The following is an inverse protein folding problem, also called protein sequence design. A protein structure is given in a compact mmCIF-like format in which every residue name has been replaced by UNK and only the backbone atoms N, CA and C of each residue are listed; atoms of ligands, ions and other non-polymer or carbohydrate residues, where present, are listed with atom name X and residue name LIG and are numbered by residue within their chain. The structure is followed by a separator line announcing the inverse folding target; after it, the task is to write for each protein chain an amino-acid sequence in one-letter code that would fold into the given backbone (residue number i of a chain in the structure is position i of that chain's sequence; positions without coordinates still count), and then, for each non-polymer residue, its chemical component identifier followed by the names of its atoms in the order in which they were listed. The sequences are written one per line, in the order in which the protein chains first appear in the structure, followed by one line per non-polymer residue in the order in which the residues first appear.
data_IF_412051704092
#
_entry.id   IF_412051704092
#
_cell.length_a   1.000
_cell.length_b   1.000
_cell.length_c   1.000
_cell.angle_alpha   90.00
_cell.angle_beta   90.00
_cell.angle_gamma   90.00
#
_symmetry.space_group_name_H-M   'P 1'
#
loop_
_entity.id
_entity.type
_entity.pdbx_description
1 polymer ?
#
# COMPACT_ATOMS: atom_id res chain seq x y z
N UNK A 1 -4.90 -17.43 -43.45
CA UNK A 1 -4.81 -16.43 -43.28
C UNK A 1 -3.86 -16.16 -41.95
N UNK A 2 -2.97 -15.22 -42.47
CA UNK A 2 -1.69 -14.56 -41.84
C UNK A 2 -2.79 -13.59 -41.11
N UNK A 3 -2.30 -13.08 -39.95
CA UNK A 3 -2.77 -12.16 -39.39
C UNK A 3 -1.74 -11.16 -39.55
N UNK A 4 -1.55 -10.03 -39.91
CA UNK A 4 -0.74 -9.12 -40.05
C UNK A 4 0.01 -9.08 -38.58
N UNK A 5 0.93 -9.42 -38.12
CA UNK A 5 1.71 -8.40 -37.03
C UNK A 5 1.72 -7.02 -37.06
N UNK A 6 1.33 -6.18 -36.55
CA UNK A 6 1.59 -4.68 -36.60
C UNK A 6 3.27 -4.71 -35.99
N UNK A 7 3.70 -4.17 -36.66
CA UNK A 7 4.92 -3.06 -36.75
C UNK A 7 5.18 -2.53 -35.14
N UNK A 8 5.87 -2.67 -34.80
CA UNK A 8 6.29 -2.84 -33.53
C UNK A 8 6.40 -1.02 -33.60
N UNK A 9 5.23 -0.61 -32.39
CA UNK A 9 5.07 0.70 -32.05
C UNK A 9 6.66 1.38 -31.31
N UNK A 10 7.23 2.56 -31.73
CA UNK A 10 8.53 2.57 -30.82
C UNK A 10 7.95 2.41 -29.62
N UNK A 11 8.98 2.05 -28.47
CA UNK A 11 8.89 1.69 -27.83
C UNK A 11 9.03 3.16 -26.29
N UNK A 12 7.95 3.60 -25.96
CA UNK A 12 8.62 4.73 -24.83
C UNK A 12 9.67 4.49 -24.27
N UNK A 13 10.36 5.62 -23.86
CA UNK A 13 11.06 5.52 -23.12
C UNK A 13 10.65 4.92 -21.51
N UNK A 14 10.90 3.69 -21.00
CA UNK A 14 10.54 3.36 -19.33
C UNK A 14 10.14 4.52 -18.82
N UNK A 15 9.18 4.94 -17.66
CA UNK A 15 9.49 6.36 -17.09
C UNK A 15 10.88 5.88 -16.04
N UNK A 16 11.33 6.75 -15.90
CA UNK A 16 12.66 7.15 -14.83
C UNK A 16 11.47 7.59 -13.28
N UNK A 17 12.57 7.03 -12.37
CA UNK A 17 12.55 7.62 -10.99
C UNK A 17 11.05 7.35 -10.36
N UNK A 18 10.44 5.92 -10.77
CA UNK A 18 8.92 5.58 -10.18
C UNK A 18 9.01 5.78 -8.92
N UNK A 19 7.93 5.80 -8.17
CA UNK A 19 7.72 6.20 -6.78
C UNK A 19 6.78 7.03 -6.36
N UNK A 20 6.63 7.69 -5.25
CA UNK A 20 5.87 8.60 -4.18
C UNK A 20 5.77 10.07 -4.54
N UNK A 21 4.66 11.01 -5.31
CA UNK A 21 4.66 11.75 -6.14
C UNK A 21 4.38 12.79 -4.74
N UNK A 22 3.21 12.12 -3.87
CA UNK A 22 2.42 12.59 -2.63
C UNK A 22 1.54 11.73 -2.01
N UNK A 23 1.73 12.39 -0.84
CA UNK A 23 0.88 11.44 0.14
C UNK A 23 0.09 12.42 1.08
N UNK A 24 -1.16 11.90 1.36
CA UNK A 24 -2.47 12.39 2.92
C UNK A 24 -2.79 11.39 3.45
N UNK A 25 -2.65 11.73 4.79
CA UNK A 25 -3.47 11.22 5.71
C UNK A 25 -4.76 11.62 6.49
N UNK A 26 -5.43 9.96 6.53
CA UNK A 26 -6.71 10.41 7.16
C UNK A 26 -6.70 9.79 8.44
N UNK A 27 -6.57 10.76 9.86
CA UNK A 27 -7.37 10.05 11.04
C UNK A 27 -8.36 10.69 11.80
N UNK A 28 -9.21 9.72 12.47
CA UNK A 28 -10.87 10.08 12.83
C UNK A 28 -10.26 10.74 14.34
N UNK A 29 -10.87 11.88 14.63
CA UNK A 29 -10.37 13.11 15.32
C UNK A 29 -11.12 12.57 16.84
N UNK A 30 -12.14 11.61 16.83
CA UNK A 30 -12.66 11.43 18.17
C UNK A 30 -12.88 9.61 17.94
N UNK A 31 -12.73 8.53 19.21
CA UNK A 31 -13.43 7.34 19.22
C UNK A 31 -14.80 7.37 18.87
N UNK A 32 -14.92 7.12 17.34
CA UNK A 32 -16.61 7.07 16.75
C UNK A 32 -17.05 5.67 17.43
N UNK A 33 -18.54 5.09 17.32
CA UNK A 33 -18.97 3.72 17.34
C UNK A 33 -18.40 3.50 16.16
N UNK A 34 -18.47 1.82 16.46
CA UNK A 34 -18.33 1.10 15.36
C UNK A 34 -19.34 1.07 13.82
N UNK A 35 -20.75 1.60 14.11
CA UNK A 35 -21.48 1.49 12.85
C UNK A 35 -21.59 2.76 12.43
N UNK A 36 -21.31 3.97 13.38
CA UNK A 36 -20.48 5.17 12.53
C UNK A 36 -19.60 5.48 11.87
N UNK A 37 -18.40 4.11 11.75
CA UNK A 37 -17.18 3.93 11.58
C UNK A 37 -16.88 2.84 9.76
N UNK A 38 -18.30 2.05 9.81
CA UNK A 38 -18.26 1.58 8.51
C UNK A 38 -19.45 2.87 7.56
N UNK A 39 -19.60 3.64 8.30
CA UNK A 39 -20.79 4.17 7.55
C UNK A 39 -19.89 5.70 7.12
N UNK A 40 -18.78 5.97 7.52
CA UNK A 40 -17.96 6.70 7.51
C UNK A 40 -16.13 6.52 6.77
N UNK A 41 -16.37 6.60 5.38
CA UNK A 41 -15.42 5.67 4.38
C UNK A 41 -14.08 6.71 4.72
N UNK A 42 -13.43 6.66 5.78
CA UNK A 42 -12.09 7.34 5.95
C UNK A 42 -10.86 7.13 4.74
N UNK A 43 -10.89 6.10 3.96
CA UNK A 43 -10.22 5.95 2.59
C UNK A 43 -10.98 6.86 1.25
N UNK A 44 -12.25 7.13 1.24
CA UNK A 44 -12.70 8.78 0.55
C UNK A 44 -12.05 9.60 0.85
N UNK A 45 -12.04 10.24 2.04
CA UNK A 45 -11.59 11.27 2.72
C UNK A 45 -9.89 11.55 2.54
N UNK A 46 -9.14 10.61 2.70
CA UNK A 46 -7.81 10.71 2.23
C UNK A 46 -7.44 10.74 0.56
N UNK A 47 -8.34 10.09 -0.20
CA UNK A 47 -8.37 10.51 -1.78
C UNK A 47 -8.48 11.79 -1.38
N UNK A 48 -10.06 12.11 -1.55
CA UNK A 48 -10.30 13.84 -1.64
C UNK A 48 -9.35 14.76 -1.27
N UNK A 49 -8.60 14.44 0.26
CA UNK A 49 -7.86 15.59 0.67
C UNK A 49 -6.50 15.58 -0.27
N UNK A 50 -5.88 14.12 -0.63
CA UNK A 50 -4.89 14.37 -1.51
C UNK A 50 -5.72 14.65 -2.95
N UNK A 51 -6.69 14.92 -3.65
CA UNK A 51 -6.91 15.51 -4.59
C UNK A 51 -6.83 17.19 -5.16
N UNK A 52 -7.55 17.55 -3.91
CA UNK A 52 -7.99 18.68 -3.56
C UNK A 52 -6.29 19.82 -2.89
N UNK A 53 -5.31 19.05 -2.27
CA UNK A 53 -4.56 19.64 -1.34
C UNK A 53 -3.57 19.59 -2.68
N UNK A 54 -2.91 18.84 -3.59
CA UNK A 54 -1.94 18.82 -4.60
C UNK A 54 -2.61 18.90 -6.07
N UNK A 55 -3.64 19.19 -5.61
CA UNK A 55 -4.64 19.73 -7.31
C UNK A 55 -4.74 18.88 -8.32
N UNK A 56 -4.76 18.05 -8.22
CA UNK A 56 -4.98 17.02 -8.97
C UNK A 56 -6.18 16.64 -9.51
N UNK A 57 -5.90 16.49 -10.52
CA UNK A 57 -7.24 16.74 -12.02
C UNK A 57 -7.68 14.50 -12.05
N UNK A 58 -8.57 14.46 -11.51
CA UNK A 58 -9.04 13.10 -11.31
C UNK A 58 -9.64 12.41 -12.55
N UNK A 59 -9.35 13.12 -13.43
CA UNK A 59 -8.53 12.36 -14.97
C UNK A 59 -7.46 12.16 -15.48
N UNK A 60 -6.65 12.76 -14.50
CA UNK A 60 -5.10 12.23 -14.45
C UNK A 60 -4.65 11.30 -13.65
N UNK A 61 -5.69 10.34 -13.39
CA UNK A 61 -5.79 8.98 -12.73
C UNK A 61 -6.05 7.97 -13.87
N UNK A 62 -5.09 7.12 -14.08
CA UNK A 62 -5.38 5.61 -14.53
C UNK A 62 -5.32 4.42 -13.68
N UNK A 63 -4.91 4.17 -12.22
CA UNK A 63 -5.33 3.10 -11.69
C UNK A 63 -5.24 3.30 -10.17
N UNK A 64 -5.83 3.27 -9.09
CA UNK A 64 -6.29 2.79 -8.25
C UNK A 64 -6.54 1.52 -7.96
N UNK A 65 -5.25 0.93 -6.75
CA UNK A 65 -5.41 -0.12 -5.93
C UNK A 65 -5.28 0.27 -4.71
N UNK A 66 -6.34 -0.56 -3.37
CA UNK A 66 -6.56 -0.09 -2.20
C UNK A 66 -6.17 -1.50 -1.65
N UNK A 67 -5.42 -0.88 -0.51
CA UNK A 67 -4.65 -2.07 0.32
C UNK A 67 -5.96 -2.06 1.74
N UNK A 68 -6.23 -3.36 2.26
CA UNK A 68 -7.17 -3.31 3.47
C UNK A 68 -7.79 -4.65 4.06
N UNK A 69 -7.26 -4.94 5.38
CA UNK A 69 -7.58 -5.91 5.85
C UNK A 69 -9.46 -5.78 6.38
N UNK A 70 -10.14 -4.96 6.40
CA UNK A 70 -11.08 -4.65 6.65
C UNK A 70 -12.42 -5.05 5.78
N UNK A 71 -13.03 -5.75 5.65
CA UNK A 71 -13.88 -6.01 4.90
C UNK A 71 -15.42 -5.87 5.14
N UNK A 72 -15.87 -4.52 4.25
CA UNK A 72 -17.39 -4.48 4.11
C UNK A 72 -18.35 -5.43 3.28
N UNK A 73 -17.45 -5.53 2.61
CA UNK A 73 -18.46 -6.47 1.31
C UNK A 73 -17.27 -7.79 0.79
N UNK A 74 -18.01 -8.76 0.75
CA UNK A 74 -17.16 -9.71 0.53
C UNK A 74 -16.69 -10.12 -1.42
N UNK A 75 -17.63 -9.44 -2.16
CA UNK A 75 -17.52 -9.23 -3.42
C UNK A 75 -17.36 -7.58 -3.89
N UNK A 76 -17.79 -6.78 -3.07
CA UNK A 76 -17.26 -5.50 -3.74
C UNK A 76 -16.55 -5.04 -3.10
N UNK A 77 -15.58 -4.71 -4.05
CA UNK A 77 -14.09 -3.74 -3.29
C UNK A 77 -14.02 -2.85 -3.08
N UNK A 78 -13.83 -2.45 -1.85
CA UNK A 78 -13.43 -0.58 -1.63
C UNK A 78 -13.34 0.21 -2.40
N UNK A 79 -12.13 -0.30 -3.18
CA UNK A 79 -12.22 0.43 -4.57
C UNK A 79 -13.18 0.90 -5.53
N UNK A 80 -13.81 -0.24 -5.61
CA UNK A 80 -15.15 0.40 -6.46
C UNK A 80 -16.42 1.36 -5.66
N UNK A 81 -16.42 1.79 -4.65
CA UNK A 81 -16.97 2.74 -3.51
C UNK A 81 -16.19 4.16 -3.77
N UNK A 82 -14.49 4.11 -4.12
CA UNK A 82 -13.77 4.95 -4.18
C UNK A 82 -14.44 5.94 -6.03
N UNK A 83 -14.82 4.97 -6.63
CA UNK A 83 -14.80 4.99 -8.37
C UNK A 83 -15.96 6.13 -8.08
N UNK A 84 -16.83 6.48 -7.09
CA UNK A 84 -18.11 7.19 -7.00
C UNK A 84 -17.51 9.21 -6.82
N UNK A 85 -16.13 9.15 -6.34
CA UNK A 85 -15.22 10.12 -6.40
C UNK A 85 -14.87 10.56 -7.82
N UNK A 86 -15.14 9.85 -8.88
CA UNK A 86 -13.89 10.05 -10.43
C UNK A 86 -15.31 10.03 -11.25
N UNK A 87 -16.65 9.81 -10.67
CA UNK A 87 -17.97 9.57 -11.39
C UNK A 87 -18.13 11.10 -11.86
N UNK A 88 -17.84 12.41 -11.03
CA UNK A 88 -18.41 14.01 -11.58
C UNK A 88 -17.70 14.24 -12.33
N UNK A 89 -16.05 13.35 -12.51
CA UNK A 89 -15.10 13.65 -13.67
C UNK A 89 -15.45 12.88 -14.86
N UNK A 90 -16.05 11.84 -14.81
CA UNK A 90 -15.86 11.31 -16.36
C UNK A 90 -15.23 10.29 -16.25
N UNK A 91 -14.55 10.46 -15.42
CA UNK A 91 -13.21 9.09 -15.62
C UNK A 91 -13.61 7.92 -15.07
N UNK A 92 -13.67 6.96 -15.83
CA UNK A 92 -14.43 5.75 -15.51
C UNK A 92 -13.28 4.64 -15.71
N UNK A 93 -12.01 4.97 -16.28
CA UNK A 93 -11.09 4.18 -17.22
C UNK A 93 -10.03 4.15 -16.43
N UNK A 94 -10.34 3.66 -15.22
CA UNK A 94 -9.21 3.27 -14.14
C UNK A 94 -9.26 1.60 -13.65
N UNK A 95 -7.92 1.28 -14.13
CA UNK A 95 -7.46 -0.17 -13.19
C UNK A 95 -7.34 -0.02 -11.63
N UNK A 96 -7.02 -1.50 -11.33
CA UNK A 96 -6.57 -1.92 -10.44
C UNK A 96 -8.24 -2.29 -9.26
N UNK A 97 -7.61 -2.95 -8.11
CA UNK A 97 -8.69 -3.58 -7.14
C UNK A 97 -7.91 -3.71 -5.83
N UNK A 98 -8.99 -4.50 -4.68
CA UNK A 98 -8.38 -4.65 -3.31
C UNK A 98 -7.28 -5.62 -3.43
N UNK A 99 -6.40 -5.41 -2.55
CA UNK A 99 -5.54 -5.99 -2.43
C UNK A 99 -5.39 -6.53 -0.68
N UNK A 100 -5.44 -7.93 -0.64
CA UNK A 100 -5.89 -8.27 1.12
C UNK A 100 -4.48 -9.05 1.24
N UNK A 101 -3.90 -9.02 2.67
CA UNK A 101 -2.95 -9.95 3.51
C UNK A 101 -2.31 -9.38 4.37
N UNK A 102 -3.48 -9.25 5.93
CA UNK A 102 -3.19 -8.39 6.57
C UNK A 102 -3.04 -7.18 6.55
N UNK A 103 -2.35 -6.80 7.44
CA UNK A 103 -1.69 -5.29 7.10
C UNK A 103 -0.86 -5.09 6.55
N UNK A 104 -0.25 -6.33 5.32
CA UNK A 104 0.66 -6.20 4.17
C UNK A 104 -0.69 -5.73 2.48
N UNK A 105 -1.75 -5.87 3.08
CA UNK A 105 -2.36 -5.85 2.06
C UNK A 105 -1.84 -4.27 1.07
N UNK A 106 -1.62 -3.18 1.68
CA UNK A 106 -0.55 -1.68 1.14
C UNK A 106 0.39 -1.64 0.30
N UNK A 107 0.96 -2.75 1.03
CA UNK A 107 2.42 -2.63 0.47
C UNK A 107 2.22 -3.65 -0.91
N UNK A 108 1.37 -4.70 -1.19
CA UNK A 108 0.98 -5.31 -2.13
C UNK A 108 0.30 -4.61 -3.60
N UNK A 109 -0.83 -3.41 -3.00
CA UNK A 109 -1.16 -2.71 -3.91
C UNK A 109 -0.14 -1.12 -4.33
N UNK A 110 1.03 -1.65 -3.73
CA UNK A 110 1.94 -0.74 -3.88
C UNK A 110 2.55 -0.87 -5.19
N UNK A 111 3.44 -2.26 -4.66
CA UNK A 111 4.23 -2.48 -5.95
C UNK A 111 3.02 -2.94 -6.81
N UNK A 112 1.80 -3.39 -6.96
CA UNK A 112 1.40 -3.35 -8.43
C UNK A 112 1.31 -2.49 -8.88
N UNK A 113 1.22 -1.11 -8.10
CA UNK A 113 0.93 0.12 -9.03
C UNK A 113 2.51 0.60 -9.78
N UNK A 114 3.29 0.60 -8.75
CA UNK A 114 4.74 0.85 -9.47
C UNK A 114 5.06 -0.23 -10.70
N UNK A 115 4.81 -1.20 -10.62
CA UNK A 115 5.00 -2.26 -11.68
C UNK A 115 4.02 -1.71 -12.79
N UNK A 116 2.56 -1.29 -12.77
CA UNK A 116 2.02 -0.84 -13.28
C UNK A 116 2.40 0.44 -13.87
N UNK A 117 3.05 1.11 -13.54
CA UNK A 117 3.93 2.22 -14.30
C UNK A 117 4.74 2.15 -15.40
N UNK A 118 5.74 1.20 -14.43
CA UNK A 118 6.73 0.85 -15.31
C UNK A 118 6.56 -0.18 -16.32
N UNK A 119 4.94 -0.59 -16.49
CA UNK A 119 4.86 -2.25 -17.48
C UNK A 119 4.53 -1.37 -18.87
N UNK A 120 4.43 -2.15 -19.88
CA UNK A 120 4.21 -1.40 -20.95
C UNK A 120 2.81 -1.51 -21.35
N UNK A 121 1.49 -1.59 -20.29
CA UNK A 121 0.45 -1.04 -19.95
C UNK A 121 0.08 -0.33 -19.33
N UNK A 122 1.43 0.99 -19.28
CA UNK A 122 1.03 1.91 -18.97
C UNK A 122 0.69 3.45 -20.09
N UNK A 123 -0.14 3.93 -19.18
CA UNK A 123 -1.10 5.00 -20.10
C UNK A 123 -0.63 6.41 -19.82
N UNK A 124 0.21 6.78 -19.25
CA UNK A 124 0.71 7.59 -18.72
C UNK A 124 0.07 8.94 -17.96
N UNK A 125 -0.86 7.77 -16.98
CA UNK A 125 -1.70 8.46 -15.78
C UNK A 125 -0.77 7.94 -14.59
N UNK A 126 -1.48 8.87 -13.61
CA UNK A 126 -0.96 8.70 -12.47
C UNK A 126 -1.53 7.29 -11.65
N UNK A 127 -1.13 6.68 -10.77
CA UNK A 127 -1.75 5.89 -9.84
C UNK A 127 -2.23 6.21 -8.52
N UNK A 128 -3.23 5.95 -7.81
CA UNK A 128 -3.21 6.29 -6.35
C UNK A 128 -3.38 4.40 -5.67
N UNK A 129 -2.65 4.75 -4.74
CA UNK A 129 -2.39 3.38 -3.82
C UNK A 129 -3.08 4.10 -1.93
N UNK A 130 -4.16 3.25 -1.80
CA UNK A 130 -4.54 3.88 -0.69
C UNK A 130 -4.26 2.59 0.43
N UNK A 131 -3.98 2.98 1.18
CA UNK A 131 -3.85 1.98 2.40
C UNK A 131 -5.11 2.29 3.54
N UNK A 132 -5.88 1.98 3.75
CA UNK A 132 -7.01 1.94 5.25
C UNK A 132 -7.37 0.82 5.71
N UNK A 133 -7.78 1.00 7.08
CA UNK A 133 -7.84 -0.08 8.11
C UNK A 133 -8.61 0.07 9.29
N UNK A 134 -9.05 -0.08 9.99
CA UNK A 134 -10.03 -0.26 11.14
C UNK A 134 -9.90 -1.69 11.64
N UNK A 135 -8.56 -1.22 12.58
CA UNK A 135 -8.36 -2.70 14.03
C UNK A 135 -8.87 -2.57 14.51
N UNK A 136 -10.00 -3.02 15.33
CA UNK A 136 -10.97 -3.43 16.57
C UNK A 136 -10.72 -4.78 16.49
N UNK A 137 -10.76 -4.80 18.27
CA UNK A 137 -10.47 -6.33 18.93
C UNK A 137 -11.59 -6.32 19.78
N UNK A 138 -11.70 -7.92 20.59
CA UNK A 138 -12.81 -7.99 21.41
C UNK A 138 -12.10 -7.55 22.80
N UNK A 139 -12.89 -7.29 24.11
CA UNK A 139 -12.39 -7.07 25.21
C UNK A 139 -11.65 -8.15 25.59
N UNK A 140 -10.43 -7.57 26.04
CA UNK A 140 -9.02 -8.33 26.57
C UNK A 140 -7.78 -7.28 26.00
N UNK A 141 -6.73 -8.17 26.22
CA UNK A 141 -5.30 -7.26 26.41
C UNK A 141 -5.22 -6.55 24.98
N UNK A 142 -6.21 -6.88 23.73
CA UNK A 142 -5.53 -6.42 22.43
C UNK A 142 -6.41 -5.47 22.19
N UNK A 143 -7.57 -5.05 22.96
CA UNK A 143 -8.26 -3.75 23.08
C UNK A 143 -7.59 -2.46 22.84
N UNK A 144 -6.52 -1.97 23.48
CA UNK A 144 -6.02 -1.24 23.56
C UNK A 144 -5.11 -0.61 22.21
N UNK A 145 -4.69 -1.82 21.50
CA UNK A 145 -4.25 -1.97 20.16
C UNK A 145 -4.36 -1.60 18.94
N UNK A 146 -6.16 -1.11 19.39
CA UNK A 146 -6.73 -0.99 17.74
C UNK A 146 -6.10 0.64 17.55
N UNK A 147 -6.95 1.27 16.81
CA UNK A 147 -7.18 2.05 15.98
C UNK A 147 -7.58 2.19 14.44
N UNK A 148 -7.68 3.26 14.03
CA UNK A 148 -8.55 3.77 12.27
C UNK A 148 -7.61 4.57 11.67
N UNK A 149 -7.56 4.27 10.91
CA UNK A 149 -7.31 5.59 9.50
C UNK A 149 -6.77 5.16 7.78
N UNK A 150 -6.02 5.94 7.45
CA UNK A 150 -6.45 5.93 5.59
C UNK A 150 -5.03 6.45 5.63
N UNK A 151 -4.78 6.11 4.52
CA UNK A 151 -3.29 6.93 3.92
C UNK A 151 -3.46 6.73 2.01
N UNK A 152 -3.40 8.04 1.35
CA UNK A 152 -3.65 7.97 -0.13
C UNK A 152 -2.48 8.43 -0.69
N UNK A 153 -1.61 7.35 -1.44
CA UNK A 153 -0.23 7.78 -1.91
C UNK A 153 -0.36 7.58 -3.88
N UNK A 154 0.40 8.88 -4.17
CA UNK A 154 0.02 9.28 -5.80
C UNK A 154 1.03 8.35 -5.96
N UNK A 155 1.38 7.58 -7.15
CA UNK A 155 2.54 7.05 -7.59
C UNK A 155 2.97 7.97 -9.13
N UNK A 156 4.03 8.21 -9.64
CA UNK A 156 4.42 8.69 -10.70
C UNK A 156 5.97 8.58 -11.23
N UNK A 157 6.55 8.70 -12.57
CA UNK A 157 7.52 9.16 -12.73
C UNK A 157 8.15 10.74 -12.09
N UNK A 158 9.45 10.47 -11.86
CA UNK A 158 10.43 11.90 -11.29
C UNK A 158 9.69 11.77 -10.27
N UNK A 159 9.30 11.06 -9.13
CA UNK A 159 9.06 10.80 -7.91
C UNK A 159 9.76 11.47 -6.84
N UNK A 160 9.84 12.09 -5.83
CA UNK A 160 10.57 12.68 -5.12
C UNK A 160 11.04 11.75 -3.58
N UNK A 161 10.06 10.64 -3.56
CA UNK A 161 10.23 9.31 -3.08
C UNK A 161 10.50 8.08 -3.96
N UNK A 162 11.95 8.03 -4.15
CA UNK A 162 11.80 6.52 -5.66
C UNK A 162 12.10 5.65 -4.98
N UNK A 163 11.67 4.50 -5.81
CA UNK A 163 11.88 3.06 -5.18
C UNK A 163 12.55 2.41 -6.05
N UNK A 164 13.67 1.75 -4.79
CA UNK A 164 14.47 0.81 -5.51
C UNK A 164 14.13 -0.08 -6.09
N UNK A 165 14.95 -1.15 -7.04
CA UNK A 165 13.78 -2.22 -7.77
C UNK A 165 14.61 -3.24 -6.24
N UNK A 166 15.37 -3.51 -5.16
CA UNK A 166 15.71 -4.33 -4.61
C UNK A 166 14.94 -4.13 -3.41
N UNK A 167 14.36 -5.51 -3.43
CA UNK A 167 13.22 -5.78 -2.22
C UNK A 167 13.71 -7.34 -1.61
N UNK A 168 13.47 -7.43 -0.23
CA UNK A 168 13.52 -8.59 -0.34
C UNK A 168 12.06 -9.29 0.68
N UNK A 169 11.63 -10.62 0.58
CA UNK A 169 9.94 -11.01 0.54
C UNK A 169 10.43 -12.18 1.48
N UNK A 170 9.15 -12.17 2.21
CA UNK A 170 8.86 -13.45 2.98
C UNK A 170 7.63 -14.02 3.21
N UNK A 171 7.15 -15.25 3.19
CA UNK A 171 5.68 -15.45 2.90
C UNK A 171 5.80 -17.09 3.72
N UNK A 172 4.83 -17.51 4.36
CA UNK A 172 4.95 -18.51 5.28
C UNK A 172 3.37 -18.47 5.48
N UNK A 173 2.90 -19.84 6.10
CA UNK A 173 1.18 -20.19 6.45
C UNK A 173 1.13 -20.34 7.60
N UNK A 174 1.58 -19.44 8.64
CA UNK A 174 1.23 -19.36 10.26
C UNK A 174 0.08 -18.97 10.05
N UNK A 175 -0.86 -19.88 11.21
CA UNK A 175 -2.29 -19.19 12.08
C UNK A 175 -1.84 -18.50 13.04
N UNK A 176 -1.45 -17.25 13.48
CA UNK A 176 -1.06 -16.51 14.02
C UNK A 176 -1.83 -15.22 14.42
N UNK A 177 -2.28 -14.65 13.43
CA UNK A 177 -3.45 -13.54 13.25
C UNK A 177 -4.56 -13.57 11.77
N UNK A 178 -5.91 -14.41 12.40
CA UNK A 178 -6.35 -14.03 11.23
C UNK A 178 -8.19 -13.87 11.37
N UNK A 179 -8.82 -14.03 10.79
CA UNK A 179 -9.96 -13.53 10.80
C UNK A 179 -11.56 -14.89 10.57
N UNK A 180 -11.04 -15.72 10.99
CA UNK A 180 -12.05 -17.13 10.28
C UNK A 180 -13.84 -16.68 10.43
N UNK A 181 -14.26 -15.81 11.60
CA UNK A 181 -14.96 -15.75 11.69
C UNK A 181 -15.75 -14.55 11.25
N UNK A 182 -16.68 -14.86 9.36
CA UNK A 182 -17.21 -13.91 9.05
C UNK A 182 -18.12 -12.68 9.67
N UNK A 183 -18.67 -13.35 10.48
CA UNK A 183 -19.85 -12.90 10.97
C UNK A 183 -18.67 -11.61 12.53
N UNK A 184 -17.86 -11.74 13.06
CA UNK A 184 -17.62 -10.91 13.23
C UNK A 184 -16.23 -10.11 13.03
N UNK A 185 -16.35 -8.70 13.37
CA UNK A 185 -14.66 -8.33 12.71
C UNK A 185 -13.77 -8.94 13.70
N UNK A 186 -13.44 -8.96 15.43
CA UNK A 186 -12.16 -9.52 16.02
C UNK A 186 -11.22 -10.36 15.39
N UNK A 187 -10.23 -10.17 15.22
CA UNK A 187 -9.18 -11.47 15.01
C UNK A 187 -9.42 -12.61 16.03
N UNK A 188 -8.90 -13.63 15.77
CA UNK A 188 -8.36 -14.51 16.63
C UNK A 188 -6.58 -14.47 16.59
N UNK A 189 -6.32 -14.51 17.88
CA UNK A 189 -4.78 -14.17 18.17
C UNK A 189 -4.19 -14.66 19.05
N UNK A 190 -3.10 -15.96 18.30
CA UNK A 190 -1.97 -16.25 19.28
C UNK A 190 -0.79 -14.96 19.49
N UNK A 191 -0.68 -14.49 20.51
CA UNK A 191 0.13 -13.62 20.32
C UNK A 191 1.44 -13.79 20.87
N UNK A 192 2.37 -14.68 21.45
CA UNK A 192 3.66 -15.25 21.41
C UNK A 192 3.64 -15.87 20.27
N UNK A 193 2.90 -16.54 19.17
CA UNK A 193 3.35 -16.83 18.08
C UNK A 193 3.24 -15.67 16.86
N UNK A 194 2.55 -15.16 17.33
CA UNK A 194 2.61 -13.95 16.40
C UNK A 194 3.91 -12.61 16.22
N UNK A 195 4.35 -13.05 17.61
CA UNK A 195 5.94 -12.14 17.54
C UNK A 195 6.84 -13.24 16.70
N UNK A 196 7.04 -14.25 17.15
CA UNK A 196 7.74 -15.27 17.00
C UNK A 196 8.11 -15.25 15.41
N UNK A 197 6.83 -15.55 14.71
CA UNK A 197 6.71 -15.40 12.81
C UNK A 197 7.14 -13.67 12.82
N UNK A 198 6.81 -12.62 13.52
CA UNK A 198 7.00 -11.35 12.92
C UNK A 198 8.90 -11.44 12.59
N UNK A 199 9.47 -11.43 13.62
CA UNK A 199 11.05 -11.92 13.94
C UNK A 199 11.40 -12.53 12.82
N UNK A 200 11.29 -13.89 12.49
CA UNK A 200 11.88 -14.68 11.67
C UNK A 200 11.27 -14.18 9.98
N UNK A 201 9.99 -13.62 10.27
CA UNK A 201 9.89 -13.28 8.97
C UNK A 201 10.31 -11.75 8.84
N UNK A 202 11.28 -10.69 9.37
CA UNK A 202 12.06 -9.99 9.24
C UNK A 202 13.42 -10.17 8.84
N UNK A 203 13.78 -11.39 10.10
CA UNK A 203 15.12 -11.82 9.42
C UNK A 203 15.27 -12.52 7.96
N UNK A 204 14.29 -13.28 7.48
CA UNK A 204 14.25 -13.76 6.12
C UNK A 204 13.97 -12.44 5.31
N UNK A 205 13.27 -12.02 4.88
CA UNK A 205 13.07 -10.84 4.36
C UNK A 205 14.45 -10.19 4.21
N UNK A 206 14.98 -9.74 5.38
CA UNK A 206 16.23 -8.84 5.75
C UNK A 206 17.67 -9.56 5.08
N UNK A 207 17.25 -10.62 4.87
CA UNK A 207 19.03 -11.99 4.53
C UNK A 207 18.33 -12.13 2.80
N UNK A 208 17.27 -12.32 2.77
CA UNK A 208 16.94 -12.02 0.97
C UNK A 208 17.20 -10.40 0.34
N UNK A 209 17.15 -9.85 0.97
CA UNK A 209 17.68 -8.24 0.61
C UNK A 209 19.20 -7.63 0.39
N UNK A 210 19.48 -8.74 1.10
CA UNK A 210 20.91 -8.97 1.17
C UNK A 210 21.31 -9.64 -0.13
N UNK A 211 20.94 -10.70 -0.04
CA UNK A 211 21.31 -11.38 -1.26
C UNK A 211 20.78 -11.52 -2.71
N UNK A 212 20.18 -10.03 -2.73
CA UNK A 212 19.95 -9.85 -4.13
C UNK A 212 21.26 -9.27 -4.82
N UNK A 213 21.48 -9.43 -5.99
CA UNK A 213 22.34 -8.81 -6.85
C UNK A 213 21.72 -7.21 -6.84
N UNK A 214 22.84 -5.81 -6.18
CA UNK A 214 22.80 -4.50 -6.96
C UNK A 214 22.86 -5.05 -8.74
N UNK A 215 21.96 -4.68 -9.49
CA UNK A 215 22.30 -4.48 -10.68
C UNK A 215 23.14 -3.54 -10.85
N UNK A 216 24.23 -3.39 -12.16
CA UNK A 216 25.68 -1.90 -11.79
C UNK A 216 24.56 -0.76 -11.87
N UNK A 217 24.64 -0.14 -11.52
CA UNK A 217 23.53 1.59 -11.61
C UNK A 217 24.51 2.17 -12.29
N UNK A 218 24.60 2.42 -13.95
CA UNK A 218 25.49 3.24 -14.25
C UNK A 218 25.89 4.48 -13.55
N UNK A 219 27.67 4.28 -13.49
CA UNK A 219 28.62 5.05 -12.45
C UNK A 219 28.58 6.21 -12.88
N UNK A 220 27.28 7.17 -12.33
CA UNK A 220 27.45 8.75 -12.22
C UNK A 220 26.72 9.17 -11.15
N UNK A 221 26.14 8.42 -10.35
CA UNK A 221 25.68 9.52 -8.87
C UNK A 221 25.87 8.41 -7.61
N UNK A 222 26.98 8.99 -7.81
CA UNK A 222 27.23 7.94 -5.87
C UNK A 222 26.82 8.87 -4.81
N UNK A 223 25.57 8.90 -4.72
CA UNK A 223 25.16 9.03 -3.11
C UNK A 223 24.84 8.14 -1.83
N UNK A 224 26.14 8.53 -1.02
CA UNK A 224 26.06 7.41 0.01
C UNK A 224 24.98 7.60 1.06
N UNK A 225 24.44 5.82 0.74
CA UNK A 225 23.37 5.94 2.02
C UNK A 225 23.65 5.73 3.58
N UNK A 226 22.76 6.75 3.74
CA UNK A 226 23.02 7.37 5.40
C UNK A 226 22.34 5.38 6.03
N UNK A 227 23.58 5.71 7.06
CA UNK A 227 23.30 4.47 7.99
C UNK A 227 22.26 4.36 8.60
N UNK A 228 21.35 2.93 8.41
CA UNK A 228 20.28 2.74 9.28
C UNK A 228 20.48 2.64 10.85
N UNK A 229 19.32 4.19 11.67
CA UNK A 229 19.13 4.17 13.15
C UNK A 229 18.22 3.39 13.21
N UNK A 230 17.71 2.48 13.80
CA UNK A 230 16.35 1.91 14.01
C UNK A 230 15.85 2.46 15.46
N UNK A 231 15.25 3.21 15.57
CA UNK A 231 14.79 3.98 17.22
C UNK A 231 13.97 2.51 18.26
N UNK A 232 14.86 2.21 19.34
CA UNK A 232 14.36 1.54 19.87
C UNK A 232 13.43 1.84 20.58
N UNK A 233 12.24 2.62 19.85
CA UNK A 233 10.71 2.31 20.29
C UNK A 233 9.77 1.23 19.63
N UNK A 234 9.86 0.56 19.31
CA UNK A 234 8.35 -0.15 18.89
C UNK A 234 7.56 -1.28 20.06
N UNK A 235 6.50 -0.27 21.06
CA UNK A 235 6.70 -1.16 22.12
C UNK A 235 5.08 -1.44 22.39
N UNK A 236 4.64 -2.16 21.05
CA UNK A 236 3.05 -2.81 20.55
C UNK A 236 3.54 -3.60 19.64
N UNK A 237 3.74 -5.02 20.23
CA UNK A 237 3.74 -6.18 19.53
C UNK A 237 2.58 -6.81 18.35
N UNK A 238 1.47 -6.32 18.18
CA UNK A 238 0.11 -6.51 17.51
C UNK A 238 -0.15 -6.70 16.38
N UNK A 239 0.59 -5.78 15.67
CA UNK A 239 0.15 -5.89 14.14
C UNK A 239 1.58 -6.42 13.19
N UNK A 240 1.46 -7.86 13.66
CA UNK A 240 2.84 -8.36 12.72
C UNK A 240 2.66 -8.61 11.43
N UNK A 241 2.54 -7.44 10.89
CA UNK A 241 2.22 -8.04 8.84
C UNK A 241 2.91 -6.54 8.31
N UNK A 242 3.36 -5.38 9.29
CA UNK A 242 3.49 -4.42 8.62
C UNK A 242 5.08 -4.45 7.99
N UNK A 243 5.76 -5.53 7.84
CA UNK A 243 6.82 -5.49 6.92
C UNK A 243 6.95 -5.13 5.21
N UNK A 244 6.52 -4.13 4.69
CA UNK A 244 7.38 -2.95 4.13
C UNK A 244 6.89 -1.37 4.71
N UNK A 245 7.63 -1.18 5.93
CA UNK A 245 8.23 0.49 5.85
C UNK A 245 9.54 0.26 5.35
N UNK A 246 9.14 0.95 4.28
CA UNK A 246 10.85 1.49 3.61
C UNK A 246 10.95 2.67 4.39
N UNK A 247 12.70 2.43 4.88
CA UNK A 247 13.28 3.72 5.54
C UNK A 247 13.24 5.17 4.95
N UNK A 248 12.09 5.77 5.08
CA UNK A 248 12.03 7.23 4.62
C UNK A 248 13.64 8.23 5.01
N UNK A 249 13.96 7.88 4.72
CA UNK A 249 14.92 9.25 5.17
C UNK A 249 14.95 10.82 4.40
N UNK A 250 13.81 11.10 5.44
CA UNK A 250 13.33 12.25 5.12
C UNK A 250 14.84 13.63 5.77
N UNK A 251 15.51 13.70 4.45
CA UNK A 251 16.90 14.83 4.68
C UNK A 251 15.75 16.31 4.95
N UNK A 252 15.75 17.02 5.56
CA UNK A 252 15.47 18.12 5.85
C UNK A 252 16.52 19.23 5.47
#
# INVERSE_FOLDING_TARGET
MTIPVATSAAESPRPKDVGILAMDFYFPLRCISETDLEEYDGVSKAVSGLLEKYNIDPKSIGRIDVGTETIIDKLKSVKTTLMSLFAESGNHDIEGIDSKNACYGSTAALYNAINWVESSSWDGRNAIVVAGDIAIYAKGAARPAGGAGACAMLIGPNAPVVFEPIHGSYMANPYKFYKPNLSSEYPEVDGPGSVVTYIQALDSAYSSYKATPIAPVLPDEFHVPGTLIFPDQMSTPLDASCLVLLPLSLSL
#
